data_IF_696715183224
#
_entry.id   IF_696715183224
#
_cell.length_a   1.000
_cell.length_b   1.000
_cell.length_c   1.000
_cell.angle_alpha   90.00
_cell.angle_beta   90.00
_cell.angle_gamma   90.00
#
_symmetry.space_group_name_H-M   'P 1'
#
loop_
_entity.id
_entity.type
_entity.pdbx_description
1 polymer ?
#
# COMPACT_ATOMS: atom_id res chain seq x y z
N UNK A 1 48.42 -27.70 -22.09
CA UNK A 1 47.03 -28.18 -21.52
C UNK A 1 46.64 -26.72 -20.54
N UNK A 2 45.35 -26.38 -21.26
CA UNK A 2 44.41 -25.20 -20.36
C UNK A 2 44.16 -25.54 -19.58
N UNK A 3 43.93 -24.61 -18.32
CA UNK A 3 43.01 -24.90 -17.09
C UNK A 3 42.24 -23.93 -17.15
N UNK A 4 41.84 -22.48 -18.32
CA UNK A 4 41.58 -21.86 -18.57
C UNK A 4 40.08 -22.07 -18.32
N UNK A 5 39.10 -23.09 -19.06
CA UNK A 5 37.47 -22.98 -19.24
C UNK A 5 36.79 -23.59 -17.57
N UNK A 6 37.51 -24.11 -16.64
CA UNK A 6 36.53 -24.96 -15.67
C UNK A 6 36.10 -23.84 -15.01
N UNK A 7 36.99 -22.22 -14.47
CA UNK A 7 35.62 -21.33 -13.64
C UNK A 7 35.31 -20.44 -13.92
N UNK A 8 35.19 -20.39 -15.35
CA UNK A 8 33.71 -19.23 -16.00
C UNK A 8 32.81 -20.16 -15.88
N UNK A 9 32.50 -21.33 -16.00
CA UNK A 9 31.04 -21.88 -15.75
C UNK A 9 30.43 -21.84 -14.74
N UNK A 10 31.31 -21.86 -13.29
CA UNK A 10 30.30 -21.57 -12.11
C UNK A 10 30.15 -20.24 -12.20
N UNK A 11 31.26 -19.50 -12.19
CA UNK A 11 30.27 -17.72 -11.86
C UNK A 11 28.82 -17.44 -12.74
N UNK A 12 28.94 -18.12 -13.93
CA UNK A 12 27.46 -17.80 -14.70
C UNK A 12 25.90 -18.56 -13.91
N UNK A 13 26.15 -19.48 -13.26
CA UNK A 13 24.92 -20.01 -11.99
C UNK A 13 24.55 -18.55 -11.17
N UNK A 14 25.26 -17.86 -10.60
CA UNK A 14 25.21 -17.03 -9.53
C UNK A 14 24.44 -15.60 -10.01
N UNK A 15 24.13 -15.45 -11.58
CA UNK A 15 23.82 -13.85 -11.89
C UNK A 15 22.15 -14.32 -12.74
N UNK A 16 22.03 -15.15 -12.40
CA UNK A 16 20.50 -15.19 -12.75
C UNK A 16 19.13 -14.14 -12.21
N UNK A 17 19.03 -12.44 -12.78
CA UNK A 17 18.38 -12.13 -11.91
C UNK A 17 16.97 -12.91 -11.36
N UNK A 18 16.42 -12.61 -10.04
CA UNK A 18 15.23 -13.16 -10.05
C UNK A 18 14.67 -13.19 -11.06
N UNK A 19 13.39 -13.83 -11.72
CA UNK A 19 12.43 -13.54 -12.19
C UNK A 19 11.16 -12.70 -11.70
N UNK A 20 11.34 -11.27 -11.82
CA UNK A 20 10.67 -10.69 -10.75
C UNK A 20 9.06 -10.60 -11.37
N UNK A 21 8.53 -11.01 -12.55
CA UNK A 21 7.35 -11.28 -12.81
C UNK A 21 7.06 -12.74 -12.20
N UNK A 22 7.90 -14.17 -12.22
CA UNK A 22 6.96 -15.17 -11.32
C UNK A 22 7.06 -14.83 -9.87
N UNK A 23 7.73 -14.05 -9.63
CA UNK A 23 7.85 -13.87 -7.68
C UNK A 23 6.21 -12.75 -7.74
N UNK A 24 6.12 -11.88 -8.71
CA UNK A 24 4.81 -11.27 -8.33
C UNK A 24 3.36 -12.18 -8.78
N UNK A 25 3.74 -13.11 -9.70
CA UNK A 25 2.77 -13.99 -10.00
C UNK A 25 2.50 -14.77 -8.97
N UNK A 26 3.41 -15.56 -8.01
CA UNK A 26 3.20 -15.97 -7.31
C UNK A 26 2.60 -15.42 -6.08
N UNK A 27 3.06 -14.02 -5.82
CA UNK A 27 2.78 -13.37 -4.56
C UNK A 27 1.22 -13.06 -5.27
N UNK A 28 0.64 -12.28 -6.45
CA UNK A 28 -0.43 -12.10 -6.33
C UNK A 28 -1.80 -13.66 -6.39
N UNK A 29 -1.23 -14.80 -6.82
CA UNK A 29 -1.91 -15.63 -6.67
C UNK A 29 -1.72 -16.23 -4.93
N UNK A 30 -0.95 -16.00 -3.85
CA UNK A 30 -0.95 -16.41 -2.27
C UNK A 30 -1.95 -15.23 -1.92
N UNK A 31 -2.10 -14.28 -2.11
CA UNK A 31 -2.66 -13.40 -1.76
C UNK A 31 -4.33 -13.20 -2.13
N UNK A 32 -4.91 -13.93 -3.45
CA UNK A 32 -6.06 -14.23 -4.03
C UNK A 32 -6.10 -15.29 -3.02
N UNK A 33 -5.63 -15.93 -2.68
CA UNK A 33 -5.99 -17.41 -1.54
C UNK A 33 -6.60 -16.98 -0.28
N UNK A 34 -6.16 -15.55 0.50
CA UNK A 34 -6.74 -15.07 1.21
C UNK A 34 -7.72 -14.03 1.53
N UNK A 35 -8.46 -14.52 0.32
CA UNK A 35 -9.66 -13.41 0.21
C UNK A 35 -10.85 -14.38 0.66
N UNK A 36 -11.92 -13.53 1.37
CA UNK A 36 -13.38 -13.97 1.75
C UNK A 36 -13.64 -15.12 0.90
N UNK A 37 -14.09 -16.47 0.92
CA UNK A 37 -15.43 -17.41 0.51
C UNK A 37 -15.71 -16.79 -0.33
N UNK A 38 -16.29 -16.67 -1.70
CA UNK A 38 -17.10 -16.45 -2.61
C UNK A 38 -16.25 -15.18 -3.30
N UNK A 39 -15.16 -14.03 -3.04
CA UNK A 39 -14.66 -13.31 -3.83
C UNK A 39 -13.88 -13.79 -4.82
N UNK A 40 -14.28 -13.06 -6.10
CA UNK A 40 -13.62 -13.33 -6.80
C UNK A 40 -12.54 -12.13 -7.37
N UNK A 41 -11.30 -12.67 -7.90
CA UNK A 41 -10.32 -11.51 -8.12
C UNK A 41 -10.73 -10.53 -9.71
N UNK A 42 -10.80 -9.58 -9.43
CA UNK A 42 -10.99 -9.43 -11.24
C UNK A 42 -9.86 -8.67 -11.68
N UNK A 43 -8.78 -7.84 -10.87
CA UNK A 43 -7.81 -7.56 -11.37
C UNK A 43 -6.62 -7.70 -10.07
N UNK A 44 -5.65 -7.64 -10.54
CA UNK A 44 -4.31 -7.25 -9.20
C UNK A 44 -2.97 -6.89 -9.84
N UNK A 45 -2.33 -5.56 -8.48
CA UNK A 45 -1.20 -5.68 -8.92
C UNK A 45 -0.34 -5.10 -7.44
N UNK A 46 0.70 -5.22 -7.49
CA UNK A 46 1.81 -4.87 -6.15
C UNK A 46 1.47 -3.51 -6.69
N UNK A 47 1.17 -3.33 -5.30
CA UNK A 47 1.13 -1.65 -5.09
C UNK A 47 2.36 -1.32 -3.75
N UNK A 48 2.55 0.03 -4.06
CA UNK A 48 3.55 1.24 -3.27
C UNK A 48 3.04 2.21 -2.75
N UNK A 49 3.22 2.85 -1.24
CA UNK A 49 2.80 4.34 -1.07
C UNK A 49 3.31 5.10 -1.90
N UNK A 50 2.74 6.33 -2.70
CA UNK A 50 3.31 7.17 -3.32
C UNK A 50 4.32 7.89 -2.28
N UNK A 51 5.36 8.30 -3.63
CA UNK A 51 6.53 8.72 -2.47
C UNK A 51 6.62 9.68 -1.73
N UNK A 52 5.37 11.25 -1.66
CA UNK A 52 4.94 11.87 -0.89
C UNK A 52 3.91 11.55 0.26
N UNK A 53 4.06 10.35 0.16
CA UNK A 53 2.69 9.80 1.57
C UNK A 53 3.14 9.31 2.82
N UNK A 54 2.98 10.42 3.53
CA UNK A 54 3.76 10.35 4.89
C UNK A 54 3.95 8.84 5.73
N UNK A 55 4.94 9.07 6.42
CA UNK A 55 4.62 8.03 7.68
C UNK A 55 3.51 8.03 8.34
N UNK A 56 2.88 6.98 8.58
CA UNK A 56 1.36 6.95 9.81
C UNK A 56 2.65 6.85 11.23
N UNK A 57 2.21 7.69 12.05
CA UNK A 57 2.66 8.30 13.18
C UNK A 57 1.79 7.48 14.29
N UNK A 58 2.72 6.81 15.63
CA UNK A 58 2.88 5.97 15.96
C UNK A 58 1.66 5.32 16.42
N UNK A 59 -0.13 5.72 16.40
CA UNK A 59 -1.00 5.31 16.87
C UNK A 59 -1.54 4.82 15.78
N UNK A 60 -1.25 5.11 14.74
CA UNK A 60 -2.02 4.58 13.11
C UNK A 60 -0.70 3.61 12.87
N UNK A 61 0.34 3.18 13.46
CA UNK A 61 0.85 2.14 12.88
C UNK A 61 0.29 1.11 12.83
N UNK A 62 0.67 0.29 11.81
CA UNK A 62 0.15 -1.07 11.80
C UNK A 62 1.42 -2.38 11.69
N UNK A 63 1.41 -3.02 13.21
CA UNK A 63 2.58 -4.05 12.83
C UNK A 63 2.07 -5.59 12.18
N UNK A 64 2.76 -5.69 11.37
CA UNK A 64 2.79 -6.93 10.36
C UNK A 64 4.07 -7.90 10.42
N UNK A 65 3.38 -8.60 10.11
CA UNK A 65 4.36 -10.57 10.27
C UNK A 65 4.48 -11.03 11.74
N UNK A 66 3.69 -10.86 12.37
CA UNK A 66 3.85 -10.93 13.74
C UNK A 66 4.78 -10.40 14.81
N UNK A 67 4.98 -9.34 14.70
CA UNK A 67 5.79 -8.29 15.45
C UNK A 67 5.31 -8.12 16.84
N UNK A 68 5.27 -8.52 17.47
CA UNK A 68 4.88 -8.78 18.80
C UNK A 68 5.27 -7.35 19.40
N UNK A 69 4.11 -6.60 20.06
CA UNK A 69 4.57 -5.09 20.83
C UNK A 69 5.28 -5.82 22.27
N UNK A 70 6.51 -5.14 22.47
CA UNK A 70 7.50 -5.37 23.44
C UNK A 70 6.86 -4.53 24.86
N UNK A 71 6.79 -4.91 25.57
CA UNK A 71 6.29 -4.82 27.20
C UNK A 71 5.94 -3.13 27.30
N UNK A 72 7.15 -2.64 26.76
CA UNK A 72 6.78 -1.19 26.77
C UNK A 72 6.30 -0.42 25.72
N UNK A 73 6.04 -0.79 24.61
CA UNK A 73 4.94 -0.65 23.50
C UNK A 73 3.84 -1.01 24.09
N UNK A 74 3.30 -1.79 25.45
CA UNK A 74 2.42 -2.25 25.29
C UNK A 74 1.82 -0.89 26.41
N UNK A 75 2.76 -0.52 27.17
CA UNK A 75 2.38 0.41 28.37
C UNK A 75 2.21 2.37 27.52
N UNK A 76 3.21 2.14 26.42
CA UNK A 76 2.49 3.21 25.85
C UNK A 76 1.43 3.36 24.92
N UNK A 77 0.98 2.25 24.47
CA UNK A 77 -0.40 2.24 23.56
C UNK A 77 -1.36 2.17 24.60
N UNK A 78 -1.47 2.46 26.08
CA UNK A 78 -2.54 2.42 26.97
C UNK A 78 -2.60 4.17 26.86
N UNK A 79 -1.06 5.01 27.26
CA UNK A 79 -1.39 6.50 27.34
C UNK A 79 -1.45 7.42 26.62
N UNK A 80 -1.14 6.80 24.66
CA UNK A 80 -1.85 7.33 23.71
C UNK A 80 -2.76 7.10 23.05
N UNK A 81 -3.59 5.98 24.13
CA UNK A 81 -4.80 5.85 23.52
C UNK A 81 -6.16 6.96 24.28
N UNK A 82 -5.45 7.14 25.32
CA UNK A 82 -6.00 8.25 26.69
C UNK A 82 -5.88 9.85 25.49
N UNK A 83 -4.58 9.99 25.09
CA UNK A 83 -4.19 11.12 24.31
C UNK A 83 -4.90 11.40 22.74
N UNK A 84 -5.56 9.91 22.25
CA UNK A 84 -6.02 10.33 21.25
C UNK A 84 -7.31 10.45 21.90
N UNK A 85 -7.46 10.77 22.94
CA UNK A 85 -9.30 10.60 23.06
C UNK A 85 -9.17 12.05 23.86
N UNK A 86 -7.98 12.30 24.06
CA UNK A 86 -8.21 13.87 24.41
C UNK A 86 -7.84 14.93 23.44
N UNK A 87 -7.17 14.37 22.20
CA UNK A 87 -7.12 15.05 20.64
C UNK A 87 -8.42 15.14 20.23
N UNK A 88 -8.91 14.14 20.39
CA UNK A 88 -10.13 14.34 19.77
C UNK A 88 -11.22 15.32 20.33
N UNK A 89 -10.53 16.09 21.33
CA UNK A 89 -11.82 17.12 21.94
C UNK A 89 -11.16 18.24 21.34
N UNK A 90 -9.56 18.40 21.48
CA UNK A 90 -8.79 19.37 21.28
C UNK A 90 -9.40 20.18 19.64
N UNK A 91 -10.45 21.58 19.87
CA UNK A 91 -10.32 22.55 18.59
C UNK A 91 -8.89 22.59 18.04
N UNK A 92 -8.01 23.21 18.97
CA UNK A 92 -6.72 23.24 18.26
C UNK A 92 -6.62 22.59 17.00
N UNK A 93 -6.61 21.28 17.04
CA UNK A 93 -6.13 20.36 16.11
C UNK A 93 -7.03 20.42 15.13
N UNK A 94 -8.47 20.81 15.23
CA UNK A 94 -9.32 21.12 13.89
C UNK A 94 -9.12 22.37 13.28
N UNK A 95 -8.47 22.81 14.15
CA UNK A 95 -7.78 24.49 13.58
C UNK A 95 -6.63 24.16 12.62
N UNK A 96 -5.42 23.51 13.15
CA UNK A 96 -4.72 23.28 11.90
C UNK A 96 -4.73 21.91 10.86
N UNK A 97 -5.93 20.98 11.30
CA UNK A 97 -6.91 20.59 10.24
C UNK A 97 -7.27 21.59 8.90
N UNK A 98 -7.90 22.62 9.48
CA UNK A 98 -8.43 23.66 8.61
C UNK A 98 -7.16 24.23 7.73
N UNK A 99 -5.46 24.66 8.28
CA UNK A 99 -4.97 25.36 8.57
C UNK A 99 -4.19 24.70 7.18
N UNK A 100 -3.97 23.22 7.46
CA UNK A 100 -3.07 22.57 6.37
C UNK A 100 -4.12 22.24 5.15
N UNK A 101 -5.25 22.44 4.90
CA UNK A 101 -6.37 22.61 3.89
C UNK A 101 -6.23 24.18 3.14
N UNK A 102 -5.45 24.86 3.79
CA UNK A 102 -5.53 25.96 2.80
C UNK A 102 -4.10 26.16 1.99
N UNK A 103 -3.79 24.78 2.44
CA UNK A 103 -1.93 25.20 1.58
C UNK A 103 -2.43 23.78 0.93
N UNK A 104 -3.38 23.55 -0.62
CA UNK A 104 -3.40 22.85 -1.45
C UNK A 104 -1.95 23.14 -2.28
N UNK A 105 -1.08 22.17 -1.83
CA UNK A 105 -0.09 22.06 -2.58
C UNK A 105 0.27 21.31 -3.86
N UNK A 106 -0.35 21.60 -4.76
CA UNK A 106 -0.32 20.43 -5.85
C UNK A 106 0.97 19.56 -5.55
N UNK A 107 2.01 19.26 -4.82
CA UNK A 107 2.34 18.30 -4.74
C UNK A 107 2.24 17.33 -3.75
N UNK A 108 0.70 17.67 -3.13
CA UNK A 108 0.18 16.47 -1.83
C UNK A 108 -0.04 15.50 -2.70
N UNK A 109 0.18 14.11 -1.92
CA UNK A 109 0.51 12.71 -2.61
C UNK A 109 -0.62 12.26 -1.46
N UNK A 110 -1.27 13.41 -0.40
CA UNK A 110 -2.44 12.28 0.02
C UNK A 110 -3.36 13.33 0.97
N UNK A 111 -4.34 13.23 0.96
CA UNK A 111 -5.33 14.18 2.01
C UNK A 111 -6.50 13.63 2.63
N UNK A 112 -6.72 14.25 3.88
CA UNK A 112 -7.76 13.26 4.97
C UNK A 112 -6.49 13.24 6.27
N UNK A 113 -7.32 12.73 7.45
CA UNK A 113 -6.83 12.28 8.65
C UNK A 113 -6.44 10.35 8.34
N UNK A 114 -5.55 10.14 9.65
CA UNK A 114 -5.17 8.95 9.48
C UNK A 114 -6.66 8.19 9.81
N UNK A 115 -7.62 8.43 10.11
CA UNK A 115 -8.64 7.79 10.57
C UNK A 115 -9.50 7.52 9.36
N UNK A 116 -9.29 8.09 7.96
CA UNK A 116 -9.75 8.29 7.02
C UNK A 116 -9.62 7.35 6.06
N UNK A 117 -10.29 7.22 5.20
CA UNK A 117 -10.16 5.61 4.41
C UNK A 117 -8.97 5.95 3.83
N UNK A 118 -8.27 7.30 3.44
CA UNK A 118 -7.07 7.23 2.48
C UNK A 118 -5.79 7.05 3.92
N UNK A 119 -6.04 7.30 5.12
CA UNK A 119 -5.19 7.42 5.97
C UNK A 119 -5.27 5.50 5.87
N UNK A 120 -6.07 4.89 6.25
CA UNK A 120 -5.91 3.19 6.89
C UNK A 120 -5.31 2.60 5.30
N UNK A 121 -5.37 3.11 4.01
CA UNK A 121 -4.93 2.47 3.09
C UNK A 121 -3.54 2.91 3.24
N UNK A 122 -3.10 4.37 3.31
CA UNK A 122 -1.54 4.71 3.26
C UNK A 122 -0.75 4.28 4.62
N UNK A 123 -1.23 3.70 5.89
CA UNK A 123 -0.57 2.69 7.23
C UNK A 123 -0.72 1.47 6.84
N UNK A 124 -1.72 0.98 5.76
CA UNK A 124 -1.49 -0.61 5.51
C UNK A 124 -0.38 -0.96 4.70
N UNK A 125 -0.35 0.36 3.76
CA UNK A 125 1.02 0.06 2.48
C UNK A 125 2.50 0.38 3.17
N UNK A 126 2.58 0.79 4.77
CA UNK A 126 3.94 1.11 5.38
C UNK A 126 3.99 0.77 6.79
N UNK A 127 3.69 -1.10 6.84
CA UNK A 127 3.27 -1.75 8.19
C UNK A 127 4.70 -1.46 8.56
N UNK A 128 5.17 -1.58 9.59
CA UNK A 128 6.46 -1.34 11.02
C UNK A 128 6.46 -2.94 10.83
N UNK A 129 7.78 -3.81 10.10
CA UNK A 129 8.05 -4.89 10.03
C UNK A 129 9.91 -5.06 9.45
N UNK A 130 10.28 -5.99 10.42
CA UNK A 130 11.60 -5.95 10.35
C UNK A 130 11.71 -6.99 8.90
N UNK A 131 10.82 -7.97 8.24
CA UNK A 131 10.59 -8.80 6.81
C UNK A 131 10.61 -8.01 5.85
N UNK A 132 11.03 -8.61 4.56
CA UNK A 132 10.52 -7.89 3.23
C UNK A 132 9.45 -8.54 3.02
N UNK A 133 8.93 -7.82 2.29
CA UNK A 133 7.14 -8.11 1.73
C UNK A 133 7.21 -7.59 0.66
N UNK A 134 5.94 -8.13 -0.26
CA UNK A 134 5.16 -6.85 -1.29
C UNK A 134 3.73 -7.04 -0.82
N UNK A 135 3.09 -6.16 -0.78
CA UNK A 135 1.90 -5.40 -0.90
C UNK A 135 1.26 -5.50 -2.00
N UNK A 136 -0.25 -6.31 -2.24
CA UNK A 136 -0.40 -6.99 -3.52
C UNK A 136 -2.17 -6.15 -3.53
N UNK A 137 -2.48 -5.29 -4.52
CA UNK A 137 -3.45 -4.36 -4.69
C UNK A 137 -4.44 -5.46 -5.24
N UNK A 138 -5.82 -6.18 -4.47
CA UNK A 138 -6.51 -7.17 -5.16
C UNK A 138 -8.10 -6.15 -5.31
N UNK A 139 -8.59 -5.91 -7.03
CA UNK A 139 -9.51 -5.74 -6.83
C UNK A 139 -11.10 -7.22 -6.67
N UNK A 140 -11.97 -6.64 -6.10
CA UNK A 140 -12.92 -7.84 -6.23
C UNK A 140 -14.72 -7.18 -6.56
N UNK A 141 -15.41 -8.05 -6.89
CA UNK A 141 -16.55 -7.38 -6.87
C UNK A 141 -16.85 -6.61 -6.13
N UNK A 142 -16.62 -6.72 -4.88
CA UNK A 142 -17.30 -6.16 -3.44
C UNK A 142 -16.19 -4.87 -2.95
N UNK A 143 -15.20 -5.10 -3.38
CA UNK A 143 -14.17 -4.08 -2.73
C UNK A 143 -12.47 -3.83 -3.40
N UNK A 144 -11.62 -3.05 -2.54
CA UNK A 144 -10.47 -3.47 -2.73
C UNK A 144 -9.51 -3.14 -1.66
N UNK A 145 -8.76 -5.12 -1.84
CA UNK A 145 -7.99 -5.22 -0.83
C UNK A 145 -6.47 -5.21 -0.72
N UNK A 146 -5.87 -5.19 0.60
CA UNK A 146 -4.40 -4.96 0.72
C UNK A 146 -3.72 -6.07 0.95
N UNK A 147 -3.21 -7.11 0.11
CA UNK A 147 -2.76 -8.24 0.99
C UNK A 147 -1.20 -7.58 1.23
N UNK A 148 -0.24 -8.45 2.49
CA UNK A 148 0.98 -8.50 2.29
C UNK A 148 1.62 -9.79 2.50
N UNK A 149 2.70 -10.34 1.78
CA UNK A 149 3.12 -11.50 1.44
C UNK A 149 4.17 -11.17 2.00
N UNK A 150 4.78 -12.04 2.80
CA UNK A 150 6.12 -11.83 3.14
C UNK A 150 6.98 -12.73 1.90
N UNK A 151 8.13 -11.74 1.95
CA UNK A 151 9.41 -12.41 1.03
C UNK A 151 10.48 -13.34 1.63
N UNK A 152 11.36 -13.92 1.07
CA UNK A 152 12.22 -14.32 2.12
C UNK A 152 13.70 -13.26 2.44
N UNK A 153 14.38 -13.66 3.24
CA UNK A 153 15.68 -12.80 3.54
C UNK A 153 16.05 -12.22 2.65
N UNK A 154 16.32 -12.57 1.44
CA UNK A 154 17.20 -11.91 0.01
C UNK A 154 16.07 -11.16 -0.82
N UNK A 155 14.78 -11.54 -0.54
CA UNK A 155 13.62 -10.68 -1.29
C UNK A 155 13.72 -11.28 -2.68
N UNK A 156 14.37 -12.46 -3.01
CA UNK A 156 14.00 -13.22 -4.35
C UNK A 156 12.84 -14.22 -4.55
N UNK A 157 12.00 -14.34 -3.50
CA UNK A 157 10.91 -15.74 -3.03
C UNK A 157 10.04 -15.63 -2.37
N UNK A 158 8.84 -15.89 -2.62
CA UNK A 158 7.56 -15.68 -1.62
C UNK A 158 7.91 -16.94 -0.97
N UNK A 159 8.00 -16.78 0.75
CA UNK A 159 8.35 -17.42 1.74
C UNK A 159 7.39 -16.57 3.15
N UNK A 160 6.52 -17.90 3.05
CA UNK A 160 5.81 -18.12 4.32
C UNK A 160 4.20 -17.15 4.20
N UNK A 161 4.29 -16.02 5.38
CA UNK A 161 3.37 -15.44 5.62
C UNK A 161 2.67 -14.52 5.00
N UNK A 162 0.85 -14.95 4.76
CA UNK A 162 0.58 -13.82 3.94
C UNK A 162 -0.38 -13.11 5.04
N UNK A 163 -0.81 -11.71 5.06
CA UNK A 163 -2.02 -11.19 5.59
C UNK A 163 -2.20 -10.07 4.98
N UNK A 164 -3.97 -10.44 5.33
CA UNK A 164 -4.78 -9.34 5.17
C UNK A 164 -4.63 -7.71 5.68
N UNK A 165 -4.28 -6.42 4.81
CA UNK A 165 -3.74 -5.59 5.54
C UNK A 165 -4.62 -4.43 6.01
N UNK A 166 -5.74 -4.10 4.76
CA UNK A 166 -7.00 -3.39 4.47
C UNK A 166 -8.11 -3.87 3.45
N UNK A 167 -9.11 -3.84 3.65
CA UNK A 167 -10.08 -3.36 2.75
C UNK A 167 -10.88 -2.57 2.72
N UNK A 168 -10.82 -1.84 1.34
CA UNK A 168 -12.69 -0.50 1.24
C UNK A 168 -13.40 -1.12 0.24
N UNK A 169 -14.40 -0.87 0.72
CA UNK A 169 -15.78 -1.48 0.19
C UNK A 169 -15.40 -0.66 -1.15
N UNK A 170 -16.19 -1.57 -2.29
CA UNK A 170 -16.02 -0.41 -3.62
C UNK A 170 -16.78 0.74 -3.71
N UNK A 171 -18.34 0.71 -2.89
CA UNK A 171 -18.78 1.95 -3.04
C UNK A 171 -17.82 2.73 -2.51
N UNK A 172 -17.22 2.61 -1.17
CA UNK A 172 -16.67 4.14 -0.85
C UNK A 172 -15.19 4.31 -1.84
N UNK A 173 -14.77 3.79 -2.85
CA UNK A 173 -14.25 4.03 -3.78
C UNK A 173 -15.09 4.95 -4.88
N UNK A 174 -14.52 6.56 -4.73
CA UNK A 174 -15.34 7.76 -5.55
C UNK A 174 -14.88 7.90 -7.03
N UNK A 175 -13.15 7.73 -7.08
CA UNK A 175 -12.47 8.43 -8.38
C UNK A 175 -10.97 7.46 -8.36
N UNK A 176 -10.92 7.39 -9.51
CA UNK A 176 -9.16 7.33 -9.10
C UNK A 176 -8.98 7.88 -10.74
N UNK A 177 -7.84 8.70 -9.80
CA UNK A 177 -6.92 9.80 -11.30
C UNK A 177 -5.37 9.25 -11.52
N UNK A 178 -5.52 9.01 -12.96
CA UNK A 178 -3.65 8.98 -13.75
C UNK A 178 -2.99 10.06 -13.52
N UNK A 179 -1.69 9.81 -12.70
CA UNK A 179 -0.74 10.96 -11.91
C UNK A 179 0.42 10.31 -12.82
N UNK A 180 0.55 9.94 -14.01
CA UNK A 180 1.54 9.87 -15.50
C UNK A 180 2.07 11.16 -15.11
N UNK A 181 1.68 12.24 -15.34
CA UNK A 181 2.63 13.27 -15.02
C UNK A 181 3.64 13.53 -13.66
N UNK A 182 3.23 12.61 -12.75
CA UNK A 182 4.35 12.86 -11.59
C UNK A 182 5.22 11.61 -12.06
N UNK A 183 4.88 10.16 -12.36
CA UNK A 183 5.50 8.96 -12.80
C UNK A 183 4.88 7.92 -12.95
N UNK A 184 5.14 7.48 -14.54
CA UNK A 184 4.41 5.98 -15.23
C UNK A 184 4.00 4.98 -14.05
N UNK A 185 2.52 4.78 -13.53
CA UNK A 185 2.20 3.74 -12.69
C UNK A 185 1.61 4.44 -11.27
N UNK A 186 1.82 5.54 -11.41
CA UNK A 186 1.17 6.08 -10.23
C UNK A 186 -0.43 7.04 -10.18
N UNK A 187 -0.88 6.58 -9.37
CA UNK A 187 -2.07 7.01 -9.04
C UNK A 187 -3.09 7.40 -8.12
N UNK A 188 -3.98 8.12 -8.13
CA UNK A 188 -4.63 8.36 -6.84
C UNK A 188 -5.89 7.79 -6.45
N UNK A 189 -6.37 7.66 -5.73
CA UNK A 189 -7.40 7.16 -5.36
C UNK A 189 -8.21 7.91 -4.23
N UNK A 190 -9.46 7.88 -4.40
CA UNK A 190 -10.51 8.90 -3.97
C UNK A 190 -11.30 7.94 -3.11
N UNK A 191 -11.99 8.64 -2.13
CA UNK A 191 -13.00 7.87 -1.23
C UNK A 191 -14.36 8.76 -1.06
N UNK A 192 -15.22 7.88 -0.53
CA UNK A 192 -16.54 8.71 0.05
C UNK A 192 -16.64 9.74 1.16
N UNK A 193 -15.57 9.72 1.70
CA UNK A 193 -14.90 10.32 3.08
C UNK A 193 -14.54 11.66 2.77
N UNK A 194 -14.57 12.02 1.49
CA UNK A 194 -13.67 13.24 0.43
C UNK A 194 -12.30 12.92 0.90
N UNK A 195 -11.48 12.02 1.51
CA UNK A 195 -10.41 11.78 1.42
C UNK A 195 -9.55 11.22 0.09
N UNK A 196 -7.89 10.93 0.17
CA UNK A 196 -7.65 10.88 -0.99
C UNK A 196 -6.00 10.18 -0.89
N UNK A 197 -5.58 9.39 -1.61
CA UNK A 197 -4.59 8.99 -1.61
C UNK A 197 -3.65 8.79 -2.53
N UNK A 198 -2.17 8.78 -2.89
CA UNK A 198 -1.41 8.55 -4.06
C UNK A 198 -1.07 6.90 -3.46
N UNK A 199 -0.94 6.17 -4.36
CA UNK A 199 -0.17 4.77 -5.08
C UNK A 199 0.17 4.51 -6.10
N UNK A 200 1.20 3.80 -6.14
CA UNK A 200 2.53 3.22 -7.25
C UNK A 200 2.37 2.08 -7.38
N UNK A 201 2.35 1.76 -8.89
CA UNK A 201 2.22 0.46 -9.15
C UNK A 201 3.44 0.31 -10.06
N UNK A 202 4.17 -0.59 -9.60
CA UNK A 202 5.87 -0.71 -9.75
C UNK A 202 5.55 -1.31 -11.62
N UNK A 203 5.10 -2.29 -11.69
CA UNK A 203 4.59 -2.93 -12.92
C UNK A 203 3.75 -2.65 -13.89
N UNK A 204 3.26 -1.39 -13.92
CA UNK A 204 2.30 -0.87 -15.03
C UNK A 204 0.53 -0.80 -14.68
N UNK A 205 0.19 -1.05 -15.57
CA UNK A 205 -1.09 0.01 -15.70
C UNK A 205 -2.20 -0.29 -15.02
N UNK A 206 -2.97 0.48 -14.86
CA UNK A 206 -4.47 0.38 -14.06
C UNK A 206 -5.55 -0.58 -15.00
N UNK A 207 -5.13 -1.83 -16.33
CA UNK A 207 -6.20 -1.99 -16.82
C UNK A 207 -7.12 -2.02 -17.10
N UNK A 208 -7.83 -3.13 -16.38
CA UNK A 208 -8.99 -3.26 -16.11
C UNK A 208 -9.91 -2.55 -14.68
N UNK A 209 -8.59 -2.71 -14.04
CA UNK A 209 -8.85 -1.85 -12.45
C UNK A 209 -9.66 -0.39 -12.19
N UNK A 210 -8.98 0.51 -13.40
CA UNK A 210 -9.30 1.99 -14.02
C UNK A 210 -10.66 1.84 -14.54
N UNK A 211 -10.89 0.73 -15.21
CA UNK A 211 -12.64 0.53 -16.26
C UNK A 211 -13.95 0.50 -15.29
N UNK A 212 -13.62 -0.44 -13.87
CA UNK A 212 -14.27 -0.98 -13.35
C UNK A 212 -15.09 0.51 -12.34
N UNK A 213 -14.08 1.37 -12.24
CA UNK A 213 -14.84 2.54 -11.37
C UNK A 213 -15.52 3.72 -12.63
N UNK A 214 -16.30 4.51 -12.19
CA UNK A 214 -17.03 5.03 -12.40
C UNK A 214 -16.92 6.36 -13.12
N UNK A 215 -16.07 7.34 -11.81
CA UNK A 215 -15.15 8.26 -12.32
C UNK A 215 -13.67 8.02 -12.60
N UNK A 216 -13.04 8.23 -13.86
CA UNK A 216 -11.83 8.14 -14.01
C UNK A 216 -11.70 9.72 -14.62
N UNK A 217 -10.66 10.55 -13.85
CA UNK A 217 -9.69 11.70 -14.10
C UNK A 217 -8.74 11.19 -14.23
N UNK A 218 -8.61 12.54 -15.45
CA UNK A 218 -7.12 12.64 -15.95
C UNK A 218 -6.19 13.66 -15.10
N UNK A 219 -5.37 13.29 -15.15
CA UNK A 219 -4.12 14.51 -14.83
C UNK A 219 -4.63 15.89 -14.61
N UNK A 220 -5.14 16.22 -15.98
CA UNK A 220 -5.51 17.68 -15.80
C UNK A 220 -6.52 17.87 -15.21
N UNK A 221 -7.54 17.10 -14.41
CA UNK A 221 -9.03 17.28 -14.00
C UNK A 221 -8.31 17.81 -13.22
N UNK A 222 -9.43 19.21 -12.66
CA UNK A 222 -9.46 19.47 -11.52
C UNK A 222 -9.92 17.99 -10.42
N UNK A 223 -9.36 18.44 -8.87
CA UNK A 223 -9.68 17.16 -7.93
C UNK A 223 -11.33 18.09 -7.90
N UNK A 224 -12.06 16.54 -7.06
CA UNK A 224 -13.22 16.36 -7.27
C UNK A 224 -13.74 17.40 -5.48
#
# INVERSE_FOLDING_TARGET
>A
MSIGGALWSGLKAWVTPPDRHALVREAKARAAALLPPGETVVDGHTVEPGERVPHPPKPYRVDAFGIRPTAGDRVLNGAERVELALDRVNPFNAALDAWDRRGEDRSAQWHGGWQSAAGRLAAALRPRTEKKYLSVLLLTGVGLHVVRVQLSSDGKKVAGAVEHACAVARQDITWLRDRKDVRHGTHEIGFADGSWVTVFLPLGGWGTLVEQFPRRLRHTDPMP
#
